data_IF_557057667467
#
_entry.id   IF_557057667467
#
_cell.length_a   1.000
_cell.length_b   1.000
_cell.length_c   1.000
_cell.angle_alpha   90.00
_cell.angle_beta   90.00
_cell.angle_gamma   90.00
#
_symmetry.space_group_name_H-M   'P 1'
#
loop_
_entity.id
_entity.type
_entity.pdbx_description
1 polymer ?
#
# COMPACT_ATOMS: atom_id res chain seq x y z
N UNK A 1 13.54 -1.92 -33.72
CA UNK A 1 12.49 -1.26 -33.50
C UNK A 1 12.04 -2.34 -32.30
N UNK A 2 11.66 -2.52 -31.25
CA UNK A 2 11.35 -3.08 -30.37
C UNK A 2 9.74 -2.96 -30.31
N UNK A 3 9.13 -3.84 -31.01
CA UNK A 3 7.60 -4.45 -30.57
C UNK A 3 7.35 -4.14 -28.77
N UNK A 4 6.56 -3.99 -28.45
CA UNK A 4 6.14 -4.63 -27.18
C UNK A 4 5.17 -3.93 -26.41
N UNK A 5 4.68 -2.86 -26.44
CA UNK A 5 3.42 -2.37 -25.63
C UNK A 5 2.17 -2.48 -26.14
N UNK A 6 1.49 -3.66 -26.02
CA UNK A 6 0.37 -3.86 -27.09
C UNK A 6 -0.74 -3.71 -25.39
N UNK A 7 -1.55 -3.07 -25.66
CA UNK A 7 -2.63 -2.67 -24.93
C UNK A 7 -3.55 -3.62 -24.72
N UNK A 8 -3.90 -4.70 -23.12
CA UNK A 8 -4.57 -5.78 -23.18
C UNK A 8 -5.56 -5.38 -21.98
N UNK A 9 -6.78 -5.35 -22.83
CA UNK A 9 -8.31 -4.88 -22.41
C UNK A 9 -8.62 -5.61 -21.10
N UNK A 10 -10.24 -5.48 -21.08
CA UNK A 10 -11.11 -5.83 -19.87
C UNK A 10 -11.07 -7.17 -19.42
N UNK A 11 -11.54 -7.64 -18.47
CA UNK A 11 -11.35 -9.16 -17.58
C UNK A 11 -11.84 -10.01 -18.11
N UNK A 12 -12.86 -9.52 -19.32
CA UNK A 12 -13.90 -10.54 -19.71
C UNK A 12 -12.64 -11.66 -21.23
N UNK A 13 -12.00 -11.17 -21.28
CA UNK A 13 -10.79 -11.77 -22.79
C UNK A 13 -9.85 -11.02 -22.67
N UNK A 14 -8.46 -11.85 -22.18
CA UNK A 14 -7.19 -11.60 -22.82
C UNK A 14 -6.88 -12.19 -24.40
N UNK A 15 -6.05 -11.36 -25.27
CA UNK A 15 -6.33 -11.56 -26.14
C UNK A 15 -5.03 -12.37 -26.70
N UNK A 16 -4.52 -12.99 -25.47
CA UNK A 16 -3.29 -13.71 -25.32
C UNK A 16 -3.21 -13.88 -24.05
N UNK A 17 -2.44 -15.43 -23.53
CA UNK A 17 -1.76 -15.46 -22.29
C UNK A 17 -0.29 -14.80 -21.99
N UNK A 18 -0.30 -14.49 -21.07
CA UNK A 18 1.51 -13.61 -20.86
C UNK A 18 2.34 -15.17 -20.94
N UNK A 19 4.06 -14.61 -21.65
CA UNK A 19 4.67 -15.85 -21.67
C UNK A 19 5.91 -15.17 -20.42
N UNK A 20 6.42 -15.93 -20.33
CA UNK A 20 7.90 -15.77 -19.00
C UNK A 20 8.84 -13.93 -19.49
N UNK A 21 8.84 -13.97 -20.79
CA UNK A 21 9.09 -12.57 -20.91
C UNK A 21 8.55 -11.44 -21.47
N UNK A 22 7.07 -11.68 -20.53
CA UNK A 22 6.11 -10.87 -20.50
C UNK A 22 6.42 -10.11 -18.74
N UNK A 23 6.00 -8.66 -18.71
CA UNK A 23 5.33 -7.87 -18.08
C UNK A 23 4.02 -7.76 -18.00
N UNK A 24 3.43 -8.58 -17.07
CA UNK A 24 1.66 -8.33 -16.56
C UNK A 24 1.40 -6.89 -15.46
N UNK A 25 0.89 -6.36 -16.25
CA UNK A 25 0.08 -4.97 -15.17
C UNK A 25 -1.08 -5.47 -15.20
N UNK A 26 -1.33 -5.74 -13.84
CA UNK A 26 -3.34 -5.47 -13.35
C UNK A 26 -3.79 -4.84 -12.61
N UNK A 27 -4.81 -3.46 -12.84
CA UNK A 27 -5.36 -2.61 -12.63
C UNK A 27 -6.70 -2.33 -12.32
N UNK A 28 -6.61 -1.95 -10.58
CA UNK A 28 -8.07 -2.16 -10.15
C UNK A 28 -8.80 -3.49 -10.34
N UNK A 29 -7.63 -4.63 -10.00
CA UNK A 29 -8.49 -6.18 -9.69
C UNK A 29 -10.15 -5.88 -9.01
N UNK A 30 -10.40 -5.42 -8.42
CA UNK A 30 -11.60 -5.43 -7.58
C UNK A 30 -11.22 -6.39 -6.33
N UNK A 31 -12.79 -7.08 -5.84
CA UNK A 31 -12.52 -7.98 -4.97
C UNK A 31 -11.58 -9.16 -4.88
N UNK A 32 -11.38 -9.75 -3.76
CA UNK A 32 -10.26 -11.08 -3.60
C UNK A 32 -10.32 -11.69 -4.81
N UNK A 33 -11.62 -12.47 -4.74
CA UNK A 33 -11.94 -13.18 -6.35
C UNK A 33 -11.36 -13.23 -7.52
N UNK A 34 -11.18 -11.91 -7.94
CA UNK A 34 -10.51 -11.43 -9.12
C UNK A 34 -9.32 -10.93 -9.11
N UNK A 35 -8.86 -10.93 -7.96
CA UNK A 35 -7.48 -10.90 -7.78
C UNK A 35 -6.78 -12.55 -8.13
N UNK A 36 -7.33 -13.35 -7.03
CA UNK A 36 -6.83 -14.34 -7.76
C UNK A 36 -6.94 -15.20 -9.30
N UNK A 37 -8.46 -14.36 -9.75
CA UNK A 37 -8.48 -14.96 -11.42
C UNK A 37 -6.99 -14.03 -11.65
N UNK A 38 -7.22 -12.70 -11.52
CA UNK A 38 -5.76 -12.06 -12.26
C UNK A 38 -4.66 -12.93 -12.36
N UNK A 39 -4.32 -13.46 -11.01
CA UNK A 39 -2.91 -14.42 -10.71
C UNK A 39 -2.72 -15.18 -11.57
N UNK A 40 -3.46 -16.35 -11.50
CA UNK A 40 -3.66 -17.66 -12.67
C UNK A 40 -3.32 -16.52 -14.18
N UNK A 41 -4.40 -15.95 -14.00
CA UNK A 41 -4.31 -15.35 -15.40
C UNK A 41 -2.97 -15.02 -16.07
N UNK A 42 -1.97 -14.57 -15.00
CA UNK A 42 -0.84 -13.53 -15.40
C UNK A 42 0.13 -14.78 -15.01
N UNK A 43 0.23 -15.61 -13.85
CA UNK A 43 1.00 -16.73 -13.20
C UNK A 43 2.50 -16.94 -14.86
N UNK A 44 2.02 -17.12 -15.88
CA UNK A 44 3.16 -17.60 -16.92
C UNK A 44 4.24 -16.16 -17.37
N UNK A 45 3.29 -14.85 -16.76
CA UNK A 45 4.38 -13.57 -17.27
C UNK A 45 5.60 -13.84 -16.45
N UNK A 46 6.92 -13.15 -16.85
CA UNK A 46 8.17 -12.87 -15.82
C UNK A 46 7.95 -12.09 -14.75
N UNK A 47 7.05 -11.18 -14.27
CA UNK A 47 6.70 -10.23 -13.55
C UNK A 47 4.96 -9.77 -13.74
N UNK A 48 4.14 -9.94 -12.00
CA UNK A 48 3.69 -10.14 -12.59
C UNK A 48 3.12 -8.43 -11.42
N UNK A 49 2.63 -7.36 -11.30
CA UNK A 49 2.56 -5.92 -10.94
C UNK A 49 1.10 -5.49 -10.69
N UNK A 50 0.60 -5.58 -9.85
CA UNK A 50 -0.64 -5.38 -9.13
C UNK A 50 -1.05 -3.67 -8.77
N UNK A 51 -1.63 -3.12 -10.08
CA UNK A 51 -1.74 -1.63 -9.50
C UNK A 51 -3.04 -1.49 -9.20
N UNK A 52 -3.34 -0.44 -7.55
CA UNK A 52 -4.34 -0.63 -6.93
C UNK A 52 -4.84 -1.58 -5.98
N UNK A 53 -5.34 -1.07 -4.66
CA UNK A 53 -5.67 -1.77 -3.81
C UNK A 53 -6.81 -0.49 -3.36
N UNK A 54 -7.69 0.53 -3.73
CA UNK A 54 -8.77 1.01 -3.19
C UNK A 54 -9.56 0.43 -2.51
N UNK A 55 -9.86 -1.10 -2.42
CA UNK A 55 -11.62 -1.19 -1.93
C UNK A 55 -11.10 -2.58 -1.25
N UNK A 56 -11.46 -2.50 0.01
CA UNK A 56 -11.21 -4.12 0.81
C UNK A 56 -10.08 -4.06 1.55
N UNK A 57 -10.53 -3.23 2.69
CA UNK A 57 -11.62 -3.53 3.79
C UNK A 57 -11.77 -4.81 4.50
N UNK A 58 -11.48 -5.96 3.95
CA UNK A 58 -11.87 -6.92 4.49
C UNK A 58 -10.58 -7.92 5.73
N UNK A 59 -9.55 -7.24 5.44
CA UNK A 59 -8.09 -7.17 6.61
C UNK A 59 -7.67 -5.78 6.94
N UNK A 60 -8.00 -5.90 8.10
CA UNK A 60 -7.89 -4.54 8.67
C UNK A 60 -5.78 -4.80 8.93
N UNK A 61 -5.42 -5.82 8.16
CA UNK A 61 -3.84 -5.42 8.16
C UNK A 61 -3.49 -4.50 7.28
N UNK A 62 -2.04 -4.49 6.93
CA UNK A 62 -1.22 -4.63 6.19
C UNK A 62 -0.99 -5.33 5.40
N UNK A 63 -1.72 -4.89 3.74
CA UNK A 63 -1.42 -5.43 2.70
C UNK A 63 -2.83 -5.34 1.69
N UNK A 64 -2.13 -6.35 0.25
CA UNK A 64 -2.96 -6.69 -0.52
C UNK A 64 -3.43 -7.98 -0.41
N UNK A 65 -4.84 -8.68 -0.56
CA UNK A 65 -5.21 -10.12 -0.61
C UNK A 65 -4.79 -11.02 -1.08
N UNK A 66 -3.43 -11.02 -1.37
CA UNK A 66 -2.93 -12.02 -1.91
C UNK A 66 -1.45 -12.24 -1.07
N UNK A 67 -1.09 -12.97 -0.76
CA UNK A 67 -0.41 -13.48 0.32
C UNK A 67 1.43 -13.44 -0.14
N UNK A 68 1.12 -14.06 -1.31
CA UNK A 68 2.36 -14.30 -2.02
C UNK A 68 3.29 -12.92 -3.05
N UNK A 69 2.54 -12.10 -2.94
CA UNK A 69 2.86 -10.48 -3.29
C UNK A 69 3.77 -9.87 -2.46
N UNK A 70 4.80 -9.21 -3.04
CA UNK A 70 5.51 -8.04 -2.76
C UNK A 70 4.76 -6.47 -2.49
N UNK A 71 4.59 -6.22 -1.34
CA UNK A 71 4.42 -5.02 -1.15
C UNK A 71 5.50 -3.54 -2.10
N UNK A 72 5.64 -3.52 -3.44
CA UNK A 72 6.07 -2.19 -3.50
C UNK A 72 5.85 -1.05 -3.14
N UNK A 73 4.57 -0.49 -3.03
CA UNK A 73 4.28 0.89 -2.87
C UNK A 73 3.43 0.92 -1.56
N UNK A 74 3.84 1.37 -0.18
CA UNK A 74 2.57 1.20 0.76
C UNK A 74 2.54 2.84 1.43
N UNK A 75 1.19 3.00 1.65
CA UNK A 75 1.04 4.50 2.28
C UNK A 75 -0.13 4.38 2.66
N UNK A 76 -0.23 3.92 4.19
CA UNK A 76 -1.64 3.80 5.47
C UNK A 76 -1.56 4.74 6.30
N UNK A 77 -2.65 5.21 6.56
CA UNK A 77 -2.62 6.28 7.65
C UNK A 77 -3.10 5.54 8.94
N UNK A 78 -2.44 6.41 9.98
CA UNK A 78 -2.87 5.57 11.17
C UNK A 78 -2.79 7.26 12.01
N UNK A 79 -3.33 6.80 13.68
CA UNK A 79 -3.94 8.20 14.26
C UNK A 79 -3.56 9.23 13.99
N UNK A 80 -1.81 9.60 14.13
CA UNK A 80 -1.16 10.31 14.30
C UNK A 80 0.11 10.36 13.38
N UNK A 81 -0.04 9.48 12.54
CA UNK A 81 0.83 9.39 11.44
C UNK A 81 1.14 8.60 10.25
N UNK A 82 1.71 7.60 9.74
CA UNK A 82 1.36 6.25 8.62
C UNK A 82 2.81 5.89 8.53
N UNK A 83 1.92 4.76 8.08
CA UNK A 83 2.76 3.73 7.77
C UNK A 83 3.08 3.97 6.29
N UNK A 84 4.54 3.48 6.33
CA UNK A 84 5.02 4.18 4.78
C UNK A 84 5.79 2.83 3.91
N UNK A 85 5.79 2.72 2.69
CA UNK A 85 7.30 2.09 2.10
C UNK A 85 7.56 2.24 0.98
N UNK A 86 8.35 2.34 0.23
CA UNK A 86 9.00 2.26 -1.39
C UNK A 86 9.52 1.59 -1.84
N UNK A 87 8.90 0.41 -2.68
CA UNK A 87 10.59 -0.59 -2.16
C UNK A 87 11.53 -0.12 -3.39
N UNK A 88 13.11 -0.73 -3.11
CA UNK A 88 13.72 -1.51 -2.33
C UNK A 88 13.67 -1.20 -1.20
N UNK A 89 13.06 0.21 -0.50
CA UNK A 89 13.26 0.66 0.67
C UNK A 89 12.23 -0.05 1.64
N UNK A 90 12.76 -0.03 2.90
CA UNK A 90 12.72 -0.67 4.00
C UNK A 90 11.09 0.16 4.19
N UNK A 91 10.04 -0.33 5.22
CA UNK A 91 9.26 0.28 5.86
C UNK A 91 9.16 0.58 6.59
N UNK A 92 8.76 1.85 6.91
CA UNK A 92 8.75 3.20 7.89
C UNK A 92 7.29 3.40 8.98
N UNK A 93 7.85 3.77 10.31
CA UNK A 93 7.06 4.64 10.83
C UNK A 93 6.62 6.00 10.88
N UNK A 94 5.68 6.71 10.59
CA UNK A 94 6.20 8.16 10.41
C UNK A 94 5.12 8.49 11.71
N UNK A 95 5.53 10.02 12.01
CA UNK A 95 5.07 10.67 12.89
C UNK A 95 4.21 12.03 12.12
N UNK A 96 3.32 12.26 12.46
CA UNK A 96 2.70 14.04 11.85
C UNK A 96 2.77 15.05 13.13
N UNK A 97 3.67 15.70 13.10
CA UNK A 97 4.18 17.10 13.91
C UNK A 97 2.97 18.02 13.59
N UNK A 98 2.87 19.01 14.74
CA UNK A 98 1.69 19.73 14.44
C UNK A 98 2.19 20.84 13.47
N UNK A 99 2.83 21.37 13.20
CA UNK A 99 3.55 22.33 11.68
C UNK A 99 3.34 21.71 9.96
N UNK A 100 2.66 20.20 10.53
CA UNK A 100 2.29 19.69 9.35
C UNK A 100 3.60 18.53 8.44
N UNK A 101 5.11 18.52 9.25
CA UNK A 101 6.19 18.07 9.02
C UNK A 101 5.83 16.15 9.49
N UNK A 102 6.39 15.38 8.43
CA UNK A 102 6.72 13.97 9.11
C UNK A 102 7.69 13.22 9.20
N UNK A 103 7.98 12.78 10.22
CA UNK A 103 9.09 12.05 10.96
C UNK A 103 9.42 11.09 11.14
N UNK A 104 10.38 10.31 10.59
CA UNK A 104 10.61 8.80 10.58
C UNK A 104 10.85 8.71 12.07
N UNK A 105 10.25 7.71 12.87
CA UNK A 105 10.60 7.08 14.41
C UNK A 105 10.81 6.05 14.00
N UNK A 106 10.82 5.20 13.50
CA UNK A 106 10.99 3.89 13.32
C UNK A 106 11.44 2.66 11.85
N UNK A 107 12.48 2.58 11.33
CA UNK A 107 12.57 1.73 10.10
C UNK A 107 12.43 -0.06 10.16
N UNK A 108 11.44 -0.77 9.60
CA UNK A 108 11.59 -1.91 9.71
C UNK A 108 12.17 -2.83 8.28
N UNK A 109 12.93 -3.88 8.54
CA UNK A 109 13.64 -4.48 7.47
C UNK A 109 12.04 -5.59 6.17
N UNK A 110 11.10 -6.02 7.49
CA UNK A 110 10.26 -6.58 7.64
C UNK A 110 8.88 -5.59 7.47
N UNK A 111 8.08 -6.31 7.34
CA UNK A 111 6.21 -5.76 7.23
C UNK A 111 6.11 -5.43 8.82
N UNK A 112 5.76 -3.82 9.03
CA UNK A 112 5.41 -4.80 10.75
C UNK A 112 4.41 -4.43 10.71
N UNK A 113 3.50 -4.72 12.05
CA UNK A 113 2.29 -5.13 12.48
C UNK A 113 1.92 -3.54 12.28
N UNK A 114 0.31 -3.60 12.20
CA UNK A 114 0.00 -1.91 12.32
C UNK A 114 -0.75 -1.70 13.68
N UNK A 115 -0.89 -2.25 14.92
CA UNK A 115 -1.17 -2.09 15.61
C UNK A 115 0.51 -1.25 16.73
N UNK A 116 1.09 -2.06 16.18
CA UNK A 116 2.94 -1.58 16.52
C UNK A 116 3.02 0.05 16.66
N UNK A 117 3.25 -0.21 15.48
CA UNK A 117 3.35 1.27 14.43
C UNK A 117 2.40 2.43 15.29
N UNK A 118 1.37 1.98 15.16
CA UNK A 118 -0.13 2.61 15.53
C UNK A 118 0.14 2.80 16.95
N UNK A 119 0.63 2.25 17.59
CA UNK A 119 1.28 2.62 19.22
C UNK A 119 2.79 3.04 19.18
N UNK A 120 3.47 2.45 18.48
CA UNK A 120 4.99 3.77 18.84
C UNK A 120 4.17 5.45 18.12
N UNK A 121 3.59 5.17 17.04
CA UNK A 121 3.36 6.62 16.42
C UNK A 121 2.52 7.36 17.32
N UNK A 122 1.54 7.15 18.30
CA UNK A 122 0.32 7.18 19.04
C UNK A 122 1.51 7.51 20.55
N UNK A 123 2.45 7.21 21.05
CA UNK A 123 3.38 7.32 22.11
C UNK A 123 3.97 8.45 22.02
N UNK A 124 4.75 8.82 20.89
CA UNK A 124 5.61 9.19 20.32
C UNK A 124 4.72 10.99 20.35
N UNK A 125 3.55 10.90 19.32
CA UNK A 125 2.62 12.31 19.26
C UNK A 125 2.52 12.76 20.93
N UNK A 126 1.76 11.75 21.50
CA UNK A 126 1.32 12.14 22.91
C UNK A 126 2.58 12.82 23.93
N UNK A 127 4.13 11.85 24.15
CA UNK A 127 4.82 12.27 25.16
C UNK A 127 5.46 13.74 24.13
N UNK A 128 5.41 13.77 22.93
CA UNK A 128 5.67 15.05 22.47
C UNK A 128 5.22 16.44 22.19
N UNK A 129 3.95 16.38 21.55
CA UNK A 129 3.07 17.28 21.05
C UNK A 129 1.89 17.56 22.24
N UNK A 130 1.92 16.60 22.91
CA UNK A 130 0.65 16.53 24.03
C UNK A 130 -0.88 15.72 23.20
N UNK A 131 -2.12 16.22 24.21
CA UNK A 131 -3.04 16.01 23.77
C UNK A 131 -3.90 16.44 22.24
N UNK A 132 -3.05 18.32 21.93
CA UNK A 132 -3.57 18.75 20.76
C UNK A 132 -3.26 18.52 20.02
N UNK A 133 -2.03 17.23 19.15
CA UNK A 133 -1.93 17.44 18.06
C UNK A 133 -3.02 16.08 17.66
N UNK A 134 -3.66 16.60 17.31
CA UNK A 134 -4.79 16.27 16.44
C UNK A 134 -5.68 16.95 15.57
N UNK A 135 -5.05 16.64 14.37
CA UNK A 135 -5.56 16.81 13.17
C UNK A 135 -7.36 17.21 13.35
N UNK A 136 -8.01 16.27 13.67
CA UNK A 136 -9.16 16.22 13.85
C UNK A 136 -9.96 17.11 15.38
N UNK A 137 -9.14 17.79 15.88
CA UNK A 137 -9.49 18.61 17.05
C UNK A 137 -9.91 19.87 16.30
N UNK A 138 -11.54 20.27 16.97
CA UNK A 138 -12.24 20.94 16.84
C UNK A 138 -11.51 22.59 16.87
N UNK A 139 -11.15 23.60 15.57
CA UNK A 139 -10.40 24.35 15.37
C UNK A 139 -8.76 23.91 15.02
N UNK A 140 -8.61 23.33 14.74
CA UNK A 140 -7.14 23.02 14.73
C UNK A 140 -6.96 22.35 13.15
N UNK A 141 -7.89 21.56 12.39
CA UNK A 141 -7.78 20.65 11.47
C UNK A 141 -8.58 21.04 10.38
N UNK A 142 -7.71 21.43 9.51
CA UNK A 142 -9.23 21.98 7.96
C UNK A 142 -9.25 20.17 7.47
N UNK A 143 -10.40 19.52 7.35
CA UNK A 143 -11.34 19.09 6.91
C UNK A 143 -10.89 18.76 5.14
N UNK A 144 -10.25 17.65 5.18
CA UNK A 144 -10.02 17.13 3.68
C UNK A 144 -11.84 17.15 3.25
#
# INVERSE_FOLDING_TARGET
VREGVEWVGSPGRLPRTPDAGDLAIVVNPGPQDQWEDCDKRTKNAGVTVFLNSISGGWTYELGGPLENFEQVYYLKRVSKGWVFRAYPGKWQALVEAPDGQTIALETYDERPLLRDVSKLVREFSFNNYGLMNDRYAKGFGGRL
#
